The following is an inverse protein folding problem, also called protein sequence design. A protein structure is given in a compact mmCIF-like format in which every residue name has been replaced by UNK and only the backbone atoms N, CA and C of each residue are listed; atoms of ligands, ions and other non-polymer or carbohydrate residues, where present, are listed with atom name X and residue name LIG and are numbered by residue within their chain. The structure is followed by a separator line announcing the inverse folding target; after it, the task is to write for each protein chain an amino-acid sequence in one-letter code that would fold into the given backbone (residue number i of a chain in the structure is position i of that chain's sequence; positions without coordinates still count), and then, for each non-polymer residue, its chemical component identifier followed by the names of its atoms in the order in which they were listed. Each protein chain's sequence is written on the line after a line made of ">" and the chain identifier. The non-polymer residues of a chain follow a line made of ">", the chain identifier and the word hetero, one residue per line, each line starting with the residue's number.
data_IF_659074582347
#
_entry.id   IF_659074582347
#
_cell.length_a   1.000
_cell.length_b   1.000
_cell.length_c   1.000
_cell.angle_alpha   90.00
_cell.angle_beta   90.00
_cell.angle_gamma   90.00
#
_symmetry.space_group_name_H-M   'P 1'
#
loop_
_entity.id
_entity.type
_entity.pdbx_description
1 polymer ?
#
# COMPACT_ATOMS: atom_id res chain seq x y z
N UNK A 1 -5.60 15.00 -17.94
CA UNK A 1 -6.22 16.66 -17.67
C UNK A 1 -5.71 16.99 -16.06
N UNK A 2 -5.23 18.32 -16.59
CA UNK A 2 -4.94 19.05 -15.47
C UNK A 2 -6.14 19.83 -14.71
N UNK A 3 -6.15 19.00 -13.36
CA UNK A 3 -7.24 19.42 -12.31
C UNK A 3 -6.81 21.17 -11.33
N UNK A 4 -5.92 21.85 -12.09
CA UNK A 4 -6.07 22.89 -11.81
C UNK A 4 -7.16 23.73 -11.38
N UNK A 5 -7.93 23.83 -12.34
CA UNK A 5 -9.42 24.69 -12.01
C UNK A 5 -10.30 24.44 -11.23
N UNK A 6 -9.64 22.67 -10.42
CA UNK A 6 -10.23 22.15 -9.32
C UNK A 6 -10.07 22.77 -7.11
N UNK A 7 -8.57 23.43 -7.73
CA UNK A 7 -8.10 23.94 -6.84
C UNK A 7 -8.48 25.04 -6.22
N UNK A 8 -10.07 24.99 -6.22
CA UNK A 8 -10.64 25.85 -5.47
C UNK A 8 -11.39 25.93 -4.28
N UNK A 9 -11.97 26.96 -3.06
CA UNK A 9 -12.89 26.39 -1.98
C UNK A 9 -14.08 25.54 -1.98
N UNK A 10 -13.82 24.41 -1.91
CA UNK A 10 -15.34 23.38 -1.50
C UNK A 10 -16.24 23.67 -0.38
N UNK A 11 -17.20 23.54 -0.93
CA UNK A 11 -18.49 23.76 0.42
C UNK A 11 -18.76 22.45 0.57
N UNK A 12 -18.33 22.07 1.27
CA UNK A 12 -18.74 20.28 2.01
C UNK A 12 -19.27 20.03 2.99
N UNK A 13 -20.41 19.19 2.88
CA UNK A 13 -21.31 18.40 4.10
C UNK A 13 -20.83 17.04 4.46
N UNK A 14 -21.01 16.43 5.29
CA UNK A 14 -21.25 14.82 5.03
C UNK A 14 -22.36 14.26 4.46
N UNK A 15 -22.02 13.11 3.51
CA UNK A 15 -22.93 12.56 2.68
C UNK A 15 -23.69 11.85 3.52
N UNK A 16 -25.00 12.03 3.86
CA UNK A 16 -26.12 11.24 3.95
C UNK A 16 -25.94 9.64 3.85
N UNK A 17 -25.43 9.19 4.34
CA UNK A 17 -25.40 7.48 4.67
C UNK A 17 -26.74 6.91 4.45
N UNK A 18 -27.27 7.31 4.16
CA UNK A 18 -28.92 6.37 4.58
C UNK A 18 -28.59 4.31 4.48
N UNK A 19 -28.18 4.21 5.88
CA UNK A 19 -27.98 2.68 5.58
C UNK A 19 -29.62 1.88 5.59
N UNK A 20 -29.99 1.75 4.47
CA UNK A 20 -31.36 1.46 3.81
C UNK A 20 -31.48 -0.17 4.19
N UNK A 21 -30.36 -1.18 4.37
CA UNK A 21 -29.98 -2.39 3.93
C UNK A 21 -29.41 -2.86 5.86
N UNK A 22 -30.91 -2.76 6.65
CA UNK A 22 -30.14 -3.16 7.83
C UNK A 22 -30.38 -4.65 8.52
N UNK A 23 -30.41 -5.18 7.36
CA UNK A 23 -30.46 -6.97 7.12
C UNK A 23 -29.29 -7.74 6.89
N UNK A 24 -28.16 -7.12 6.50
CA UNK A 24 -27.36 -7.73 7.60
C UNK A 24 -26.67 -8.32 8.81
N UNK A 25 -27.43 -9.31 9.20
CA UNK A 25 -26.37 -9.91 10.04
C UNK A 25 -25.89 -10.72 9.80
N UNK A 26 -24.39 -10.32 10.29
CA UNK A 26 -22.66 -11.04 10.68
C UNK A 26 -22.34 -10.55 9.39
N UNK A 27 -21.20 -9.78 9.89
CA UNK A 27 -19.62 -10.22 9.87
C UNK A 27 -18.97 -9.09 10.23
N UNK A 28 -18.07 -9.06 10.59
CA UNK A 28 -16.85 -8.43 11.36
C UNK A 28 -16.83 -7.03 10.41
N UNK A 29 -17.59 -6.63 9.44
CA UNK A 29 -17.42 -6.11 8.45
C UNK A 29 -17.65 -4.20 9.30
N UNK A 30 -17.33 -3.46 9.35
CA UNK A 30 -17.35 -2.08 9.72
C UNK A 30 -18.04 -1.38 8.66
N UNK A 31 -18.99 -0.53 8.97
CA UNK A 31 -19.73 0.29 8.25
C UNK A 31 -19.03 1.81 8.34
N UNK A 32 -19.11 2.13 6.73
CA UNK A 32 -18.87 3.58 7.02
C UNK A 32 -19.14 4.15 7.89
N UNK A 33 -18.10 5.02 8.43
CA UNK A 33 -18.07 5.94 9.57
C UNK A 33 -19.07 7.42 8.93
N UNK A 34 -19.72 8.14 9.85
CA UNK A 34 -20.06 9.66 9.48
C UNK A 34 -19.03 10.78 9.04
N UNK A 35 -18.75 11.32 7.75
CA UNK A 35 -18.14 12.21 7.19
C UNK A 35 -16.56 11.58 6.83
N UNK A 36 -16.54 10.32 6.44
CA UNK A 36 -16.02 9.30 5.15
C UNK A 36 -16.04 9.77 4.44
N UNK A 37 -17.12 10.04 3.83
CA UNK A 37 -17.40 10.66 2.29
C UNK A 37 -17.86 12.04 2.55
N UNK A 38 -17.95 13.20 1.88
CA UNK A 38 -18.67 14.24 1.81
C UNK A 38 -18.77 14.86 0.38
N UNK A 39 -19.90 15.27 0.78
CA UNK A 39 -20.32 16.24 -0.26
C UNK A 39 -20.14 17.50 -0.58
N UNK A 40 -19.49 17.65 -1.76
CA UNK A 40 -19.18 18.99 -1.92
C UNK A 40 -19.54 19.95 -2.97
N UNK A 41 -19.72 21.23 -3.06
CA UNK A 41 -19.99 21.95 -4.00
C UNK A 41 -19.12 22.94 -4.45
N UNK A 42 -18.78 22.91 -5.73
CA UNK A 42 -17.85 24.24 -6.23
C UNK A 42 -18.40 25.14 -7.22
N UNK A 43 -17.46 25.54 -7.76
CA UNK A 43 -17.76 26.90 -8.71
C UNK A 43 -16.63 26.76 -9.96
N UNK A 44 -17.04 26.31 -10.93
CA UNK A 44 -16.35 25.83 -12.41
C UNK A 44 -16.63 26.95 -13.11
N UNK A 45 -15.13 27.58 -13.77
CA UNK A 45 -15.47 28.44 -14.78
C UNK A 45 -15.52 27.69 -16.37
N UNK A 46 -16.20 27.66 -16.94
CA UNK A 46 -16.24 26.95 -18.70
C UNK A 46 -15.72 27.61 -19.69
N UNK A 47 -15.15 27.60 -20.64
CA UNK A 47 -14.17 28.55 -21.31
C UNK A 47 -15.53 29.23 -22.61
N UNK A 48 -16.30 28.91 -22.69
CA UNK A 48 -17.73 28.77 -23.52
C UNK A 48 -17.95 30.36 -22.86
N UNK A 49 -17.96 31.25 -23.19
CA UNK A 49 -18.52 33.01 -22.49
C UNK A 49 -18.57 33.00 -20.71
N UNK A 50 -17.35 32.71 -20.14
CA UNK A 50 -17.16 32.92 -18.85
C UNK A 50 -18.55 32.77 -18.04
N UNK A 51 -18.82 31.82 -18.24
CA UNK A 51 -20.16 31.03 -17.40
C UNK A 51 -19.31 30.77 -15.93
N UNK A 52 -19.79 31.14 -14.61
CA UNK A 52 -19.49 30.48 -14.19
C UNK A 52 -20.74 29.36 -13.52
N UNK A 53 -20.25 28.16 -13.17
CA UNK A 53 -21.25 26.76 -13.08
C UNK A 53 -20.94 26.13 -12.12
N UNK A 54 -22.11 25.69 -11.01
CA UNK A 54 -21.64 25.31 -9.59
C UNK A 54 -21.72 23.95 -10.11
N UNK A 55 -21.14 23.28 -9.21
CA UNK A 55 -21.02 21.38 -9.43
C UNK A 55 -21.11 20.81 -7.96
N UNK A 56 -21.28 19.63 -8.21
CA UNK A 56 -21.83 19.14 -7.12
C UNK A 56 -20.92 17.75 -7.13
N UNK A 57 -19.76 17.04 -6.21
CA UNK A 57 -19.23 15.98 -6.32
C UNK A 57 -19.03 15.60 -5.01
N UNK A 58 -18.72 14.11 -4.50
CA UNK A 58 -18.43 13.26 -3.88
C UNK A 58 -16.91 13.21 -3.40
N UNK A 59 -16.53 13.21 -2.47
CA UNK A 59 -14.81 13.06 -1.95
C UNK A 59 -14.95 12.66 -0.64
N UNK A 60 -14.11 11.50 -0.84
CA UNK A 60 -13.49 10.96 0.55
C UNK A 60 -12.66 11.96 1.33
N UNK A 61 -13.09 12.33 2.42
CA UNK A 61 -12.29 12.83 4.02
C UNK A 61 -10.65 12.57 3.65
N UNK A 62 -9.88 12.16 3.22
CA UNK A 62 -8.51 12.22 3.41
C UNK A 62 -8.07 12.61 2.33
N UNK A 63 -9.05 13.35 1.01
CA UNK A 63 -8.75 14.02 0.19
C UNK A 63 -8.80 15.40 0.11
N UNK A 64 -9.64 15.81 1.64
CA UNK A 64 -9.69 16.82 1.63
C UNK A 64 -8.81 17.79 2.80
N UNK A 65 -8.87 19.09 2.75
CA UNK A 65 -7.64 19.43 3.80
C UNK A 65 -9.01 20.44 4.01
N UNK A 66 -8.93 21.17 5.51
CA UNK A 66 -10.17 21.83 5.86
C UNK A 66 -9.43 23.50 6.09
N UNK A 67 -9.89 24.40 5.27
CA UNK A 67 -9.25 25.56 4.76
C UNK A 67 -9.22 26.68 6.16
N UNK A 68 -10.60 26.91 6.88
CA UNK A 68 -10.66 27.34 8.03
C UNK A 68 -10.89 26.63 9.43
N UNK A 69 -10.03 26.64 10.45
CA UNK A 69 -10.31 25.97 11.49
C UNK A 69 -11.27 26.76 12.41
N UNK A 70 -11.98 27.98 12.73
CA UNK A 70 -11.67 28.81 13.51
C UNK A 70 -13.16 28.82 13.33
N UNK A 71 -13.57 29.34 12.00
CA UNK A 71 -15.00 30.10 11.69
C UNK A 71 -15.64 29.56 10.99
N UNK A 72 -15.38 28.11 10.17
CA UNK A 72 -16.39 27.67 9.39
C UNK A 72 -15.90 26.18 8.96
N UNK A 73 -16.90 24.79 9.46
CA UNK A 73 -16.37 24.05 9.13
C UNK A 73 -16.80 23.41 8.15
N UNK A 74 -17.12 23.96 7.16
CA UNK A 74 -17.62 23.35 5.50
C UNK A 74 -17.10 23.82 4.42
N UNK A 75 -15.38 24.32 4.53
CA UNK A 75 -14.96 24.87 3.92
C UNK A 75 -13.57 24.23 3.74
N UNK A 76 -13.49 23.34 2.27
CA UNK A 76 -12.30 22.87 2.17
C UNK A 76 -11.65 22.88 0.49
N UNK A 77 -10.52 22.40 0.63
CA UNK A 77 -9.80 22.35 -0.72
C UNK A 77 -9.08 20.96 -0.78
N UNK A 78 -8.91 20.27 -2.22
CA UNK A 78 -8.18 19.62 -2.19
C UNK A 78 -7.03 19.09 -1.80
N UNK A 79 -6.42 17.96 -1.22
CA UNK A 79 -5.49 18.03 -0.79
C UNK A 79 -3.97 17.86 -1.95
N UNK A 80 -3.45 18.58 -1.63
CA UNK A 80 -1.47 18.70 -2.68
C UNK A 80 -2.06 19.95 -3.39
N UNK A 81 -3.20 20.42 -3.65
CA UNK A 81 -3.74 21.84 -4.32
C UNK A 81 -2.57 22.82 -4.10
N UNK A 82 -2.18 23.21 -2.79
CA UNK A 82 -1.56 24.46 -2.79
C UNK A 82 0.44 24.41 -2.49
N UNK A 83 0.73 22.43 -3.07
CA UNK A 83 2.32 21.77 -3.46
C UNK A 83 2.55 21.20 -4.21
N UNK A 84 1.47 20.84 -5.37
CA UNK A 84 1.38 20.06 -6.08
C UNK A 84 0.36 20.79 -7.60
N UNK A 85 1.39 20.30 -9.06
CA UNK A 85 0.03 20.07 -9.98
C UNK A 85 -0.15 18.47 -9.95
N UNK A 86 -2.01 18.59 -9.98
CA UNK A 86 -3.16 17.53 -9.74
C UNK A 86 -3.23 16.84 -11.35
N UNK A 87 -3.15 16.17 -11.96
CA UNK A 87 -3.30 15.74 -13.11
C UNK A 87 -4.38 13.94 -13.12
N UNK A 88 -5.51 14.53 -13.47
CA UNK A 88 -6.29 13.02 -13.67
C UNK A 88 -5.62 12.05 -14.14
N UNK A 89 -5.40 10.64 -13.73
CA UNK A 89 -5.41 9.15 -15.19
C UNK A 89 -6.26 9.35 -15.81
N UNK A 90 -5.99 9.19 -16.69
CA UNK A 90 -6.65 8.60 -18.01
C UNK A 90 -7.92 7.68 -17.42
N UNK A 91 -8.97 7.46 -17.38
CA UNK A 91 -10.14 6.51 -16.84
C UNK A 91 -9.82 5.09 -18.26
N UNK A 92 -9.03 5.15 -19.50
CA UNK A 92 -8.92 4.21 -20.35
C UNK A 92 -7.82 3.37 -20.08
N UNK A 93 -6.77 3.75 -19.33
CA UNK A 93 -5.62 3.52 -19.06
C UNK A 93 -5.89 2.38 -17.73
N UNK A 94 -4.77 1.65 -18.19
CA UNK A 94 -4.94 0.15 -16.61
C UNK A 94 -3.90 0.29 -16.05
N UNK A 95 -4.08 0.23 -14.34
CA UNK A 95 -2.79 0.74 -13.14
C UNK A 95 -2.64 -1.08 -13.34
N UNK A 96 -2.85 -2.00 -14.19
CA UNK A 96 -2.08 -3.38 -13.69
C UNK A 96 -0.72 -3.54 -14.15
N UNK A 97 -0.29 -4.19 -13.32
CA UNK A 97 1.29 -4.50 -13.38
C UNK A 97 1.51 -5.75 -14.54
N UNK A 98 2.12 -5.29 -15.74
CA UNK A 98 3.09 -5.96 -16.32
C UNK A 98 4.79 -6.27 -15.97
N UNK A 99 4.83 -7.93 -16.51
CA UNK A 99 6.31 -7.90 -16.72
C UNK A 99 7.12 -7.08 -16.96
N UNK A 100 8.28 -6.87 -16.70
CA UNK A 100 9.46 -5.88 -17.19
C UNK A 100 10.48 -6.90 -16.84
N UNK A 101 11.56 -7.20 -18.12
CA UNK A 101 12.81 -7.41 -17.79
C UNK A 101 13.48 -6.20 -18.44
N UNK A 102 14.85 -6.44 -17.42
CA UNK A 102 16.00 -5.39 -17.75
C UNK A 102 17.01 -6.30 -18.57
N UNK A 103 17.64 -5.58 -19.71
CA UNK A 103 18.62 -6.13 -20.36
C UNK A 103 19.79 -5.61 -20.16
N UNK A 104 20.98 -6.34 -20.42
CA UNK A 104 22.21 -5.26 -20.53
C UNK A 104 22.44 -5.20 -21.68
N UNK A 105 23.07 -3.52 -21.47
CA UNK A 105 23.04 -3.16 -23.04
C UNK A 105 24.34 -3.39 -23.62
N UNK A 106 24.93 -2.98 -24.64
CA UNK A 106 26.37 -3.84 -25.51
C UNK A 106 27.36 -3.24 -24.51
N UNK A 107 28.14 -4.30 -24.18
CA UNK A 107 29.46 -4.46 -23.94
C UNK A 107 29.24 -4.71 -21.90
N UNK A 108 27.79 -4.52 -21.81
CA UNK A 108 27.53 -5.60 -20.58
C UNK A 108 27.40 -6.77 -20.56
N UNK A 109 27.34 -7.38 -19.34
CA UNK A 109 26.90 -8.56 -18.95
C UNK A 109 25.90 -7.98 -17.30
N UNK A 110 25.18 -9.09 -17.35
CA UNK A 110 24.45 -9.51 -15.75
C UNK A 110 24.93 -10.89 -15.48
N UNK A 111 25.06 -11.06 -14.06
CA UNK A 111 25.90 -12.30 -13.63
C UNK A 111 24.06 -12.41 -12.61
N UNK A 112 23.84 -13.44 -12.76
CA UNK A 112 22.60 -14.26 -12.17
C UNK A 112 23.54 -15.06 -10.49
N UNK A 113 23.22 -15.07 -9.56
CA UNK A 113 23.09 -15.55 -8.56
C UNK A 113 22.25 -16.49 -8.20
N UNK A 114 22.66 -18.22 -8.28
CA UNK A 114 21.31 -19.27 -8.04
C UNK A 114 21.64 -20.00 -7.24
N UNK A 115 21.99 -19.17 -5.94
CA UNK A 115 22.36 -20.02 -4.36
C UNK A 115 20.45 -19.40 -4.20
N UNK A 116 20.17 -20.50 -3.17
CA UNK A 116 18.70 -20.45 -2.87
C UNK A 116 18.59 -19.47 -1.75
N UNK A 117 19.21 -19.40 -0.74
CA UNK A 117 19.71 -19.12 0.52
C UNK A 117 20.67 -17.66 0.35
N UNK A 118 20.89 -16.56 -1.14
CA UNK A 118 21.25 -15.65 -1.32
C UNK A 118 21.22 -14.41 -0.56
N UNK A 119 22.16 -13.71 0.64
CA UNK A 119 21.49 -13.10 0.98
C UNK A 119 21.62 -11.53 0.43
N UNK A 120 22.05 -11.35 -0.60
CA UNK A 120 22.26 -10.08 -1.74
C UNK A 120 23.70 -9.80 -1.49
N UNK A 121 24.25 -10.26 -0.62
CA UNK A 121 25.81 -9.50 -0.41
C UNK A 121 26.68 -10.67 -0.34
N UNK A 122 28.00 -10.65 -0.56
CA UNK A 122 29.01 -12.06 -0.60
C UNK A 122 29.23 -12.29 -1.70
N UNK A 123 30.16 -14.24 -1.34
CA UNK A 123 30.30 -14.78 -2.73
C UNK A 123 28.52 -15.43 -2.67
N UNK A 124 29.17 -15.35 -3.89
CA UNK A 124 27.79 -16.78 -4.60
C UNK A 124 28.67 -17.70 -5.71
N UNK A 125 27.95 -19.03 -5.14
CA UNK A 125 28.98 -19.96 -5.58
C UNK A 125 28.17 -20.55 -6.97
N UNK A 126 27.15 -20.74 -7.23
CA UNK A 126 26.50 -20.62 -8.73
C UNK A 126 25.95 -19.65 -9.28
N UNK A 127 26.56 -19.44 -10.16
CA UNK A 127 26.75 -17.92 -10.94
C UNK A 127 25.84 -18.62 -12.74
N UNK A 128 25.35 -18.14 -12.99
CA UNK A 128 25.13 -17.78 -14.50
C UNK A 128 25.09 -16.56 -15.55
N UNK A 129 25.58 -16.24 -16.49
CA UNK A 129 25.14 -15.26 -16.78
C UNK A 129 23.86 -15.39 -17.67
N UNK A 130 23.29 -14.06 -17.53
CA UNK A 130 22.19 -13.68 -18.69
C UNK A 130 22.14 -12.38 -18.82
N UNK A 131 21.03 -12.65 -20.33
CA UNK A 131 21.34 -11.28 -20.76
C UNK A 131 19.98 -10.47 -20.40
N UNK A 132 19.05 -10.90 -20.16
CA UNK A 132 18.00 -9.81 -18.89
C UNK A 132 17.71 -10.72 -17.94
N UNK A 133 16.79 -9.65 -16.74
CA UNK A 133 16.17 -10.29 -15.94
C UNK A 133 15.28 -10.88 -16.17
N UNK A 134 14.39 -12.28 -15.32
CA UNK A 134 13.28 -12.25 -15.28
C UNK A 134 12.20 -11.29 -15.00
N UNK A 135 11.15 -11.53 -15.52
CA UNK A 135 9.76 -10.47 -15.50
C UNK A 135 9.71 -10.39 -13.84
N UNK A 136 9.74 -9.20 -14.45
CA UNK A 136 9.55 -8.34 -12.72
C UNK A 136 7.88 -7.40 -12.86
N UNK A 137 6.89 -8.18 -11.65
CA UNK A 137 5.91 -7.25 -11.91
C UNK A 137 6.17 -5.88 -11.14
N UNK A 138 5.87 -4.60 -11.64
CA UNK A 138 5.84 -3.46 -11.02
C UNK A 138 5.05 -2.99 -9.89
N UNK A 139 5.15 -3.92 -9.23
CA UNK A 139 3.94 -3.61 -8.20
C UNK A 139 4.44 -2.45 -6.97
N UNK A 140 3.33 -1.85 -7.16
CA UNK A 140 3.42 -0.27 -5.78
C UNK A 140 3.05 -0.96 -4.16
N UNK A 141 3.44 -1.22 -3.77
CA UNK A 141 3.10 -1.61 -2.11
C UNK A 141 3.97 -1.01 -0.68
N UNK A 142 3.80 -0.71 0.05
CA UNK A 142 3.84 -0.24 1.20
C UNK A 142 3.94 -1.74 2.24
N UNK A 143 4.51 -1.82 3.09
CA UNK A 143 4.67 -2.91 4.21
C UNK A 143 4.28 -4.30 3.83
N UNK A 144 3.78 -4.50 2.91
CA UNK A 144 3.44 -5.97 2.42
C UNK A 144 4.17 -5.63 1.13
N UNK A 145 4.96 -7.36 0.38
CA UNK A 145 5.46 -6.98 -1.04
C UNK A 145 4.58 -8.22 -1.79
N UNK A 146 3.69 -7.80 -2.89
CA UNK A 146 2.58 -8.57 -3.38
C UNK A 146 3.24 -8.88 -4.58
N UNK A 147 2.45 -10.21 -4.98
CA UNK A 147 3.01 -10.82 -6.12
C UNK A 147 4.59 -10.96 -6.59
N UNK A 148 5.07 -10.90 -5.88
CA UNK A 148 6.79 -11.15 -6.07
C UNK A 148 7.22 -12.68 -6.15
N UNK A 149 8.00 -13.41 -5.97
CA UNK A 149 9.08 -14.16 -5.97
C UNK A 149 9.09 -14.65 -4.78
N UNK A 150 9.19 -16.07 -4.96
CA UNK A 150 9.12 -16.79 -3.67
C UNK A 150 10.48 -17.44 -3.20
N UNK A 151 10.77 -17.89 -2.36
CA UNK A 151 12.02 -18.29 -1.82
C UNK A 151 11.72 -19.88 -1.77
N UNK A 152 12.86 -20.37 -2.54
CA UNK A 152 12.50 -21.65 -2.83
C UNK A 152 12.55 -23.07 -2.01
N UNK A 153 13.95 -22.61 -0.69
CA UNK A 153 13.59 -23.61 0.61
C UNK A 153 13.47 -23.37 1.84
N UNK A 154 13.44 -22.10 2.14
CA UNK A 154 13.02 -21.60 3.47
C UNK A 154 12.73 -20.03 3.39
N UNK A 155 12.15 -19.38 4.60
CA UNK A 155 12.13 -17.98 4.68
C UNK A 155 13.62 -17.37 4.39
N UNK A 156 13.69 -15.97 3.86
CA UNK A 156 15.09 -15.58 3.70
C UNK A 156 14.61 -14.02 3.98
N UNK A 157 15.94 -13.68 4.83
CA UNK A 157 15.86 -12.40 5.24
C UNK A 157 16.80 -11.46 4.87
N UNK A 158 16.93 -10.23 4.50
CA UNK A 158 18.16 -9.39 3.77
C UNK A 158 18.11 -8.11 4.85
N UNK A 159 19.01 -7.78 5.04
CA UNK A 159 19.67 -6.54 5.21
C UNK A 159 20.87 -5.90 5.12
N UNK A 160 21.38 -4.58 4.68
CA UNK A 160 22.17 -4.23 4.45
C UNK A 160 23.33 -4.41 5.43
N UNK A 161 22.68 -4.29 6.68
CA UNK A 161 23.35 -4.57 8.11
C UNK A 161 22.09 -4.46 9.15
N UNK A 162 22.05 -5.72 9.56
CA UNK A 162 21.49 -6.23 10.93
C UNK A 162 21.52 -5.45 12.17
N UNK A 163 22.90 -4.96 12.46
CA UNK A 163 23.41 -4.59 13.57
C UNK A 163 22.80 -2.91 13.35
N UNK A 164 22.47 -2.54 12.57
CA UNK A 164 21.98 -1.04 12.21
C UNK A 164 20.47 -0.66 11.92
N UNK A 165 19.40 -0.78 13.09
CA UNK A 165 18.34 -0.67 13.18
C UNK A 165 17.91 0.58 12.45
N UNK A 166 18.40 1.38 11.69
CA UNK A 166 18.40 2.88 10.76
C UNK A 166 17.90 2.07 9.18
N UNK A 167 18.62 0.18 9.12
CA UNK A 167 19.13 -0.24 7.99
C UNK A 167 17.51 -1.45 8.17
N UNK A 168 16.40 -1.38 6.55
CA UNK A 168 15.34 -2.03 6.33
C UNK A 168 15.77 -3.74 6.63
N UNK A 169 14.61 -3.89 7.30
CA UNK A 169 14.97 -5.51 6.95
C UNK A 169 13.84 -5.96 5.43
N UNK A 170 14.05 -6.94 4.67
CA UNK A 170 13.25 -6.90 3.32
C UNK A 170 13.42 -8.40 3.92
N UNK A 171 12.01 -9.38 4.50
CA UNK A 171 11.37 -10.49 4.44
C UNK A 171 11.10 -11.13 2.80
N UNK A 172 11.80 -12.20 2.57
CA UNK A 172 11.36 -13.31 1.33
C UNK A 172 10.62 -14.46 1.85
N UNK A 173 8.99 -14.36 1.73
CA UNK A 173 8.76 -15.69 2.54
C UNK A 173 8.28 -16.97 0.69
N UNK A 174 8.60 -18.26 1.76
CA UNK A 174 8.63 -19.40 0.95
C UNK A 174 7.19 -19.64 0.53
N UNK A 175 6.20 -19.62 1.14
CA UNK A 175 4.82 -19.50 0.92
C UNK A 175 3.94 -18.04 0.90
N UNK A 176 3.10 -18.40 -0.11
CA UNK A 176 2.72 -16.90 -0.17
C UNK A 176 0.91 -17.14 0.66
N UNK A 177 0.74 -15.64 0.70
CA UNK A 177 -0.41 -15.54 1.98
C UNK A 177 -1.14 -14.84 1.15
N UNK A 178 -2.38 -14.92 0.82
CA UNK A 178 -3.41 -14.62 0.18
C UNK A 178 -3.91 -13.45 0.53
N UNK A 179 -4.00 -12.36 0.13
CA UNK A 179 -5.28 -11.54 0.26
C UNK A 179 -6.26 -10.95 -0.13
N UNK A 180 -7.27 -10.65 0.66
CA UNK A 180 -8.43 -10.53 -0.60
C UNK A 180 -9.15 -9.51 -0.30
N UNK A 181 -9.12 -8.29 -0.99
CA UNK A 181 -9.61 -7.10 -0.74
C UNK A 181 -10.92 -6.48 -1.83
N UNK A 182 -11.51 -5.93 -1.03
CA UNK A 182 -13.00 -6.03 -1.58
C UNK A 182 -13.59 -4.69 -1.26
N UNK A 183 -13.48 -4.01 -2.45
CA UNK A 183 -14.41 -2.15 -2.03
C UNK A 183 -16.05 -2.64 -2.14
N UNK A 184 -17.04 -2.86 -1.19
CA UNK A 184 -18.23 -3.20 -1.42
C UNK A 184 -18.94 -1.85 -2.06
N UNK A 185 -20.14 -1.86 -2.72
CA UNK A 185 -21.29 -1.06 -2.73
C UNK A 185 -21.11 -0.47 -4.77
N UNK A 186 -22.20 -0.61 -5.17
CA UNK A 186 -22.15 0.18 -6.76
C UNK A 186 -22.06 1.48 -6.75
N UNK A 187 -20.63 1.98 -6.87
CA UNK A 187 -20.42 3.19 -7.11
C UNK A 187 -20.67 3.48 -8.74
N UNK A 188 -21.46 4.52 -8.91
CA UNK A 188 -21.54 5.39 -10.21
C UNK A 188 -20.44 6.68 -10.48
N UNK A 189 -20.05 6.64 -11.50
CA UNK A 189 -19.42 7.94 -12.21
C UNK A 189 -20.16 9.05 -12.71
N UNK A 190 -19.67 10.21 -12.64
CA UNK A 190 -19.79 11.40 -13.25
C UNK A 190 -19.33 11.99 -13.83
N UNK A 191 -19.16 12.48 -15.14
CA UNK A 191 -18.09 13.55 -15.34
C UNK A 191 -18.60 14.90 -16.09
N UNK A 192 -18.22 16.01 -15.54
CA UNK A 192 -17.94 16.78 -15.11
C UNK A 192 -17.22 17.90 -16.14
N UNK A 193 -17.53 18.73 -17.32
CA UNK A 193 -16.74 19.26 -18.26
C UNK A 193 -15.78 20.08 -17.70
N UNK A 194 -14.65 20.38 -17.94
CA UNK A 194 -13.75 21.31 -17.58
C UNK A 194 -12.84 21.86 -18.39
N UNK A 195 -13.65 22.39 -20.12
CA UNK A 195 -12.80 22.89 -20.64
C UNK A 195 -13.00 21.81 -22.25
N UNK A 196 -12.50 22.24 -23.41
CA UNK A 196 -12.40 21.56 -24.65
C UNK A 196 -11.77 20.49 -24.35
N UNK A 197 -12.43 19.24 -24.68
CA UNK A 197 -11.44 17.96 -24.64
C UNK A 197 -11.31 17.51 -23.44
N UNK A 198 -12.05 17.92 -22.09
CA UNK A 198 -11.40 17.88 -20.88
C UNK A 198 -12.56 17.47 -20.07
N UNK A 199 -12.58 15.83 -19.23
CA UNK A 199 -13.87 15.91 -18.26
C UNK A 199 -13.15 16.07 -17.06
N UNK A 200 -13.66 15.69 -15.70
CA UNK A 200 -13.44 15.51 -14.83
C UNK A 200 -14.28 14.55 -14.35
N UNK A 201 -14.13 13.44 -14.11
CA UNK A 201 -14.33 12.33 -13.79
C UNK A 201 -14.49 12.06 -11.63
N UNK A 202 -15.91 11.99 -11.38
CA UNK A 202 -16.05 12.25 -9.80
C UNK A 202 -16.91 10.66 -9.60
N UNK A 203 -16.77 10.77 -8.58
CA UNK A 203 -18.35 9.79 -8.14
C UNK A 203 -19.67 10.37 -8.39
N UNK A 204 -20.72 9.85 -8.71
CA UNK A 204 -21.94 10.08 -8.56
C UNK A 204 -22.91 9.13 -7.47
N UNK A 205 -24.12 8.61 -7.38
CA UNK A 205 -24.46 8.16 -6.46
C UNK A 205 -23.71 7.08 -6.06
N UNK A 206 -23.73 6.97 -4.71
CA UNK A 206 -23.59 5.52 -4.26
C UNK A 206 -24.40 4.98 -3.32
N UNK A 207 -25.26 3.77 -4.06
CA UNK A 207 -25.97 2.44 -4.38
C UNK A 207 -25.40 1.65 -3.39
N UNK A 208 -25.85 1.08 -2.99
CA UNK A 208 -26.04 -0.65 -1.86
C UNK A 208 -25.22 -0.43 -0.89
N UNK A 209 -24.26 -1.19 -0.71
CA UNK A 209 -23.38 -1.65 0.15
C UNK A 209 -22.47 -0.67 0.80
N UNK A 210 -22.80 -0.02 2.25
CA UNK A 210 -22.31 1.02 2.13
C UNK A 210 -20.72 0.70 3.17
N UNK A 211 -20.23 -0.85 3.29
CA UNK A 211 -19.47 -1.30 4.29
C UNK A 211 -18.23 -0.80 3.92
N UNK A 212 -17.24 -0.48 5.09
CA UNK A 212 -15.87 -0.39 4.11
C UNK A 212 -15.58 -1.03 3.65
N UNK A 213 -14.40 -0.80 2.48
CA UNK A 213 -13.46 -1.29 1.77
C UNK A 213 -12.06 -2.21 2.77
N UNK A 214 -12.39 -3.43 2.73
CA UNK A 214 -11.21 -4.30 3.33
C UNK A 214 -10.92 -5.45 2.79
N UNK A 215 -9.39 -5.91 3.63
CA UNK A 215 -8.74 -7.59 3.01
C UNK A 215 -8.87 -8.25 3.93
N UNK A 216 -9.19 -9.53 3.37
CA UNK A 216 -9.33 -10.98 4.39
C UNK A 216 -8.00 -11.49 4.32
N UNK A 217 -7.40 -11.50 5.20
CA UNK A 217 -5.84 -12.96 5.28
C UNK A 217 -6.52 -14.06 6.61
N UNK A 218 -6.15 -15.26 5.60
CA UNK A 218 -6.34 -16.46 6.64
C UNK A 218 -5.21 -16.12 7.67
N UNK A 219 -5.83 -16.12 9.05
CA UNK A 219 -4.95 -16.30 10.56
C UNK A 219 -3.84 -17.10 10.97
N UNK A 220 -4.50 -18.56 10.42
CA UNK A 220 -3.30 -19.38 10.61
C UNK A 220 -2.35 -19.39 9.72
N UNK A 221 -2.36 -19.29 8.25
CA UNK A 221 -1.68 -18.67 7.61
C UNK A 221 -0.57 -17.39 7.86
N UNK A 222 -1.25 -16.82 8.37
CA UNK A 222 -0.38 -15.19 8.65
C UNK A 222 0.53 -15.85 10.25
N UNK A 223 0.17 -16.24 10.91
CA UNK A 223 0.57 -16.73 12.17
C UNK A 223 1.66 -18.00 11.84
N UNK A 224 2.15 -18.66 10.56
CA UNK A 224 2.57 -19.89 10.64
C UNK A 224 3.84 -18.74 9.83
N UNK A 225 3.83 -17.68 9.44
CA UNK A 225 4.19 -16.92 8.51
C UNK A 225 5.33 -16.11 9.69
N UNK A 226 4.54 -15.77 10.59
CA UNK A 226 5.27 -15.13 11.50
C UNK A 226 6.21 -16.10 12.51
N UNK A 227 5.85 -16.74 12.54
CA UNK A 227 6.45 -18.32 13.04
C UNK A 227 7.66 -18.29 12.46
N UNK A 228 7.54 -18.31 11.30
CA UNK A 228 8.67 -18.63 10.47
C UNK A 228 9.65 -17.15 10.23
N UNK A 229 9.33 -16.42 10.46
CA UNK A 229 9.82 -15.07 10.27
C UNK A 229 10.94 -15.42 11.30
N UNK A 230 10.56 -15.39 12.99
CA UNK A 230 10.65 -15.44 14.12
C UNK A 230 12.13 -16.28 14.36
N UNK A 231 11.78 -17.16 13.90
CA UNK A 231 13.00 -18.41 13.97
C UNK A 231 13.94 -18.33 12.81
N UNK A 232 14.00 -17.08 11.57
CA UNK A 232 14.76 -17.04 10.95
C UNK A 232 15.49 -15.79 11.70
N UNK A 233 14.73 -14.98 12.12
CA UNK A 233 15.37 -13.91 13.02
C UNK A 233 16.30 -14.01 14.02
N UNK A 234 16.06 -15.22 14.77
CA UNK A 234 16.79 -15.94 15.42
C UNK A 234 18.07 -16.35 15.34
N UNK A 235 18.10 -16.78 14.15
CA UNK A 235 19.54 -17.23 13.69
C UNK A 235 20.50 -16.53 13.04
N UNK A 236 20.17 -15.07 13.75
CA UNK A 236 21.27 -13.54 13.77
C UNK A 236 21.48 -13.85 15.24
N UNK A 237 23.08 -13.27 14.92
CA UNK A 237 23.89 -13.45 16.45
C UNK A 237 23.03 -12.21 17.37
N UNK A 238 22.63 -11.44 16.66
CA UNK A 238 22.11 -10.39 17.49
C UNK A 238 21.02 -9.98 17.83
N UNK A 239 19.78 -11.29 17.84
CA UNK A 239 18.93 -11.78 18.04
C UNK A 239 18.41 -12.93 18.39
N UNK A 240 19.38 -13.80 18.92
CA UNK A 240 19.99 -15.21 19.36
C UNK A 240 19.32 -14.80 20.74
N UNK A 241 18.43 -15.75 21.32
CA UNK A 241 18.19 -16.07 22.78
C UNK A 241 17.20 -14.37 22.94
N UNK A 242 16.91 -13.64 21.92
CA UNK A 242 15.33 -12.67 22.39
C UNK A 242 14.39 -12.69 22.20
N UNK A 243 13.37 -12.52 22.58
CA UNK A 243 11.97 -12.01 22.42
C UNK A 243 11.92 -11.30 21.51
N UNK A 244 11.20 -11.62 21.06
CA UNK A 244 10.41 -10.84 19.30
C UNK A 244 9.29 -10.33 19.61
N UNK A 245 9.15 -9.12 19.07
CA UNK A 245 7.77 -8.37 19.03
C UNK A 245 7.37 -7.66 17.98
N UNK A 246 6.39 -7.95 17.02
CA UNK A 246 5.92 -7.23 15.88
C UNK A 246 4.77 -6.19 16.64
N UNK A 247 5.02 -4.83 16.37
CA UNK A 247 4.46 -3.74 16.50
C UNK A 247 3.89 -2.59 15.29
N UNK A 248 2.76 -2.06 15.72
CA UNK A 248 1.88 -1.21 14.42
C UNK A 248 3.09 -0.17 14.18
N UNK A 249 2.92 0.08 13.06
CA UNK A 249 3.99 0.99 12.57
C UNK A 249 3.93 2.54 13.49
N UNK A 250 4.87 3.26 13.91
CA UNK A 250 4.86 3.97 14.52
C UNK A 250 3.78 5.42 14.36
N UNK A 251 3.88 6.03 13.47
CA UNK A 251 3.20 6.77 12.60
C UNK A 251 3.98 7.33 11.72
N UNK A 252 3.54 8.70 10.88
CA UNK A 252 3.91 9.10 9.39
C UNK A 252 3.15 9.36 8.77
N UNK A 253 3.46 9.35 7.32
CA UNK A 253 2.30 9.77 6.38
C UNK A 253 1.72 8.72 6.00
N UNK A 254 0.31 8.75 5.84
CA UNK A 254 -0.93 7.86 5.44
C UNK A 254 -0.45 6.34 4.90
N UNK A 255 0.25 6.88 3.96
CA UNK A 255 1.44 6.13 2.84
C UNK A 255 2.08 4.81 3.45
N UNK A 256 2.73 5.34 4.54
CA UNK A 256 3.55 4.23 5.43
C UNK A 256 3.07 3.45 6.63
N UNK A 257 2.08 4.35 7.24
CA UNK A 257 1.23 3.91 8.29
C UNK A 257 0.43 2.54 8.11
N UNK A 258 0.03 2.57 7.24
CA UNK A 258 -0.77 1.59 6.13
C UNK A 258 -0.04 0.88 5.01
N UNK A 259 -0.70 -0.30 4.60
CA UNK A 259 -0.34 -1.20 3.80
C UNK A 259 -1.45 -0.41 2.93
N UNK A 260 -0.50 0.29 1.68
CA UNK A 260 -1.08 0.76 0.55
C UNK A 260 -1.07 -0.09 -0.47
N UNK A 261 -1.63 -0.26 -1.29
CA UNK A 261 -1.26 -0.57 -2.83
C UNK A 261 -2.99 -0.34 -3.88
N UNK A 262 -2.46 -0.82 -5.16
CA UNK A 262 -3.74 -0.64 -6.12
C UNK A 262 -4.74 -1.38 -5.83
N UNK A 263 -5.49 -1.46 -6.14
CA UNK A 263 -6.77 -2.79 -6.24
C UNK A 263 -7.81 -2.19 -7.36
N UNK A 264 -7.84 -2.88 -8.72
CA UNK A 264 -8.92 -2.85 -9.48
C UNK A 264 -8.51 -1.49 -10.05
N UNK A 265 -7.63 -1.05 -9.64
CA UNK A 265 -7.57 1.04 -10.53
C UNK A 265 -8.14 1.76 -9.23
N UNK A 266 -8.30 1.22 -7.68
CA UNK A 266 -8.65 2.38 -6.86
C UNK A 266 -7.33 1.76 -5.87
N UNK A 267 -7.05 3.04 -5.50
CA UNK A 267 -5.93 3.09 -4.24
C UNK A 267 -6.38 2.98 -2.77
N UNK A 268 -5.95 1.80 -2.11
CA UNK A 268 -6.36 1.57 -1.03
C UNK A 268 -5.56 1.58 0.15
N UNK A 269 -6.03 2.22 1.57
CA UNK A 269 -4.74 2.03 2.30
C UNK A 269 -5.08 1.48 3.74
N UNK A 270 -4.74 0.19 4.00
CA UNK A 270 -5.16 -0.77 5.01
C UNK A 270 -4.44 -0.70 6.10
N UNK A 271 -5.25 -0.63 7.40
CA UNK A 271 -4.68 -0.86 8.86
C UNK A 271 -4.32 -1.85 8.71
N UNK A 272 -2.67 -2.32 9.50
CA UNK A 272 -2.50 -3.69 9.67
C UNK A 272 -2.43 -3.76 11.18
N UNK A 273 -2.57 -3.29 11.63
CA UNK A 273 -2.50 -3.46 13.07
C UNK A 273 -2.37 -4.85 14.01
N UNK A 274 -3.96 -5.20 12.95
CA UNK A 274 -4.12 -6.87 13.60
C UNK A 274 -2.88 -7.92 13.02
N UNK A 275 -2.27 -7.36 11.95
CA UNK A 275 -1.04 -8.34 11.44
C UNK A 275 -0.03 -8.36 12.15
N UNK A 276 0.17 -7.10 12.62
CA UNK A 276 1.64 -6.90 13.42
C UNK A 276 1.72 -6.11 14.89
N UNK A 277 0.67 -7.31 15.68
CA UNK A 277 0.71 -7.01 17.13
C UNK A 277 0.75 -8.57 18.03
N UNK A 278 1.98 -8.77 18.06
CA UNK A 278 2.24 -10.40 18.71
C UNK A 278 3.40 -10.09 19.30
N UNK A 279 3.62 -11.10 20.14
CA UNK A 279 5.19 -10.95 21.07
C UNK A 279 5.24 -12.61 21.23
N UNK A 280 6.59 -13.12 20.47
CA UNK A 280 7.10 -14.18 20.36
C UNK A 280 8.22 -14.39 21.46
N UNK A 281 7.78 -15.34 22.80
CA UNK A 281 9.31 -15.67 23.86
C UNK A 281 10.14 -16.81 23.27
N UNK A 282 10.64 -17.15 23.71
CA UNK A 282 11.60 -18.11 23.83
C UNK A 282 11.33 -19.65 24.04
N UNK A 283 10.53 -19.62 24.83
CA UNK A 283 9.78 -20.80 25.76
C UNK A 283 8.61 -21.07 25.30
N UNK A 284 7.82 -20.37 24.16
CA UNK A 284 6.66 -20.84 24.19
C UNK A 284 6.26 -21.15 22.59
N UNK A 285 5.92 -22.61 22.68
CA UNK A 285 5.63 -23.02 21.58
C UNK A 285 4.34 -22.78 21.41
N UNK A 286 3.63 -21.94 20.60
CA UNK A 286 2.04 -21.15 20.23
C UNK A 286 1.93 -22.38 19.99
N UNK A 287 0.61 -22.88 20.71
CA UNK A 287 -0.43 -23.92 20.01
C UNK A 287 -0.74 -23.70 18.90
N UNK A 288 -0.61 -24.52 18.03
CA UNK A 288 -1.29 -24.20 16.38
C UNK A 288 -2.62 -24.35 16.51
N UNK A 289 -3.12 -23.38 16.96
CA UNK A 289 -5.26 -23.23 16.69
C UNK A 289 -5.17 -23.73 14.81
N UNK A 290 -5.79 -24.60 14.58
CA UNK A 290 -6.24 -24.70 13.80
C UNK A 290 -7.65 -23.88 13.35
N UNK A 291 -7.57 -22.57 13.40
CA UNK A 291 -8.17 -21.25 13.12
C UNK A 291 -9.04 -21.50 12.18
N UNK A 292 -10.38 -21.11 11.52
CA UNK A 292 -11.05 -21.22 10.15
C UNK A 292 -11.24 -19.40 9.95
N UNK A 293 -10.59 -18.92 11.18
CA UNK A 293 -10.99 -17.43 11.48
C UNK A 293 -10.00 -16.73 10.18
N UNK A 294 -10.75 -15.56 9.47
CA UNK A 294 -10.38 -14.27 9.13
C UNK A 294 -10.22 -12.96 9.85
N UNK A 295 -8.27 -12.61 9.39
CA UNK A 295 -7.96 -12.02 9.76
C UNK A 295 -8.47 -10.12 8.76
N UNK A 296 -9.64 -9.26 9.48
CA UNK A 296 -10.10 -8.55 8.57
C UNK A 296 -9.45 -6.98 8.69
N UNK A 297 -8.72 -6.48 7.48
CA UNK A 297 -7.98 -5.01 7.97
C UNK A 297 -9.20 -4.41 7.25
N UNK A 298 -9.30 -3.38 8.17
CA UNK A 298 -10.18 -2.24 7.27
C UNK A 298 -9.20 -0.99 6.61
N UNK A 299 -9.81 -0.80 5.59
CA UNK A 299 -8.99 0.21 4.65
C UNK A 299 -10.11 1.80 4.40
N UNK A 300 -8.90 2.35 3.83
CA UNK A 300 -9.78 3.70 3.27
C UNK A 300 -9.47 3.64 1.76
N UNK A 301 -10.00 4.70 0.73
CA UNK A 301 -9.64 4.97 -0.52
C UNK A 301 -9.44 6.11 -0.45
N UNK A 302 -8.38 6.53 -1.34
CA UNK A 302 -7.87 7.38 -1.69
C UNK A 302 -7.83 8.03 -3.18
N UNK A 303 -8.15 9.16 -3.61
CA UNK A 303 -8.32 9.25 -4.93
C UNK A 303 -6.96 10.23 -5.38
N UNK A 304 -6.21 10.97 -4.58
CA UNK A 304 -5.55 12.15 -4.54
C UNK A 304 -3.36 10.99 -4.09
N UNK A 305 -2.95 10.64 -4.95
CA UNK A 305 -2.10 9.98 -4.78
C UNK A 305 -0.62 11.05 -5.29
N UNK A 306 0.10 10.70 -4.24
CA UNK A 306 1.14 11.40 -4.54
C UNK A 306 2.04 10.08 -5.39
N UNK A 307 2.88 10.69 -6.84
CA UNK A 307 3.06 9.52 -7.58
C UNK A 307 4.27 9.42 -6.92
N UNK A 308 4.77 8.09 -6.88
CA UNK A 308 6.32 7.39 -6.33
C UNK A 308 6.83 8.57 -5.24
N UNK A 309 5.77 9.43 -4.52
CA UNK A 309 6.41 10.22 -3.33
C UNK A 309 7.20 11.20 -4.39
N UNK A 310 7.29 11.59 -5.37
CA UNK A 310 7.83 12.65 -5.67
C UNK A 310 7.13 13.91 -5.60
N UNK A 311 7.91 15.08 -5.47
CA UNK A 311 7.88 16.42 -4.86
C UNK A 311 6.96 16.96 -5.99
N UNK A 312 5.73 17.18 -5.94
CA UNK A 312 5.31 18.98 -7.00
C UNK A 312 4.15 17.69 -7.94
N UNK A 313 4.17 16.64 -7.87
CA UNK A 313 3.12 15.84 -8.55
C UNK A 313 2.42 15.28 -8.06
N UNK A 314 0.94 15.30 -8.13
CA UNK A 314 -0.07 13.77 -7.94
C UNK A 314 -1.02 14.06 -8.80
N UNK A 315 -1.49 12.71 -8.89
CA UNK A 315 -2.66 11.79 -9.44
C UNK A 315 -3.63 12.03 -8.50
N UNK A 316 -4.73 11.55 -9.74
CA UNK A 316 -5.85 12.00 -9.23
C UNK A 316 -6.46 10.98 -9.78
N UNK A 317 -6.78 9.60 -8.83
CA UNK A 317 -7.13 8.41 -9.86
C UNK A 317 -9.09 8.48 -9.93
N UNK A 318 -9.51 8.69 -10.94
CA UNK A 318 -10.61 8.48 -11.52
C UNK A 318 -11.71 7.21 -10.66
N UNK A 319 -13.29 7.68 -9.92
CA UNK A 319 -13.56 6.14 -9.27
C UNK A 319 -13.63 5.13 -10.16
N UNK A 320 -13.59 4.43 -10.15
CA UNK A 320 -14.32 2.81 -10.77
C UNK A 320 -15.80 2.42 -10.36
N UNK A 321 -16.45 2.46 -11.36
CA UNK A 321 -18.08 1.88 -11.30
C UNK A 321 -17.64 0.41 -10.99
N UNK A 322 -18.89 0.12 -10.32
CA UNK A 322 -19.16 -1.00 -9.01
C UNK A 322 -18.70 -1.67 -8.17
N UNK A 323 -18.94 -2.76 -8.02
CA UNK A 323 -18.13 -3.39 -6.84
C UNK A 323 -16.04 -3.91 -6.94
N UNK A 324 -15.53 -3.57 -6.60
CA UNK A 324 -14.26 -3.88 -6.34
C UNK A 324 -13.99 -5.11 -5.87
N UNK A 325 -12.95 -6.00 -6.43
CA UNK A 325 -12.57 -7.20 -5.84
C UNK A 325 -10.90 -7.73 -6.48
N UNK A 326 -10.26 -7.37 -5.52
CA UNK A 326 -9.20 -8.07 -5.86
C UNK A 326 -8.52 -8.91 -4.90
N UNK A 327 -7.24 -10.00 -5.63
CA UNK A 327 -6.90 -11.25 -4.36
C UNK A 327 -5.33 -11.12 -5.30
N UNK A 328 -4.68 -10.91 -4.07
CA UNK A 328 -3.00 -11.17 -4.17
C UNK A 328 -2.20 -11.65 -3.53
N UNK A 329 -1.17 -11.96 -3.75
CA UNK A 329 -0.58 -12.87 -3.17
C UNK A 329 0.83 -11.91 -2.19
N UNK A 330 0.78 -12.02 -0.69
CA UNK A 330 1.92 -11.41 0.37
C UNK A 330 3.08 -12.59 -0.09
N UNK A 331 4.04 -11.97 -0.89
CA UNK A 331 5.43 -12.74 -1.36
C UNK A 331 6.65 -12.06 -0.21
N UNK A 332 6.46 -11.13 -0.02
CA UNK A 332 7.19 -10.48 1.63
C UNK A 332 6.72 -9.35 2.33
N UNK A 333 8.19 -9.01 2.97
CA UNK A 333 7.34 -7.84 3.92
C UNK A 333 8.52 -6.87 4.23
N UNK A 334 8.65 -5.97 4.32
CA UNK A 334 9.28 -4.68 4.95
C UNK A 334 9.69 -4.37 6.29
N UNK A 335 10.33 -4.83 7.10
CA UNK A 335 10.38 -4.55 8.94
C UNK A 335 11.44 -3.22 8.73
N UNK A 336 11.16 -2.95 10.06
CA UNK A 336 12.29 -1.49 10.47
C UNK A 336 12.15 -2.17 12.01
N UNK A 337 13.52 -2.28 12.34
CA UNK A 337 13.77 -2.35 14.05
C UNK A 337 13.69 -1.07 14.92
N UNK A 338 13.18 -1.37 15.88
CA UNK A 338 13.17 -0.03 16.73
C UNK A 338 14.63 -0.30 17.53
N UNK A 339 15.27 0.90 17.61
CA UNK A 339 16.75 1.69 18.16
C UNK A 339 15.98 1.76 19.20
N UNK A 340 16.95 0.80 20.44
CA UNK A 340 17.26 1.15 21.65
C UNK A 340 18.66 1.94 22.04
N UNK A 341 18.58 2.63 23.47
CA UNK A 341 20.28 2.91 23.71
C UNK A 341 20.42 1.48 23.51
N UNK A 342 22.20 1.83 23.48
CA UNK A 342 23.16 0.48 23.46
C UNK A 342 23.00 -0.24 25.07
N UNK A 343 22.70 0.65 25.81
CA UNK A 343 23.30 -0.26 27.22
C UNK A 343 21.85 -0.90 27.68
N UNK A 344 20.84 -0.91 27.28
CA UNK A 344 19.79 -1.51 27.47
C UNK A 344 20.10 -3.17 27.11
N UNK A 345 20.04 -3.76 28.59
CA UNK A 345 19.56 -5.05 28.25
C UNK A 345 18.40 -5.99 27.99
N UNK A 346 17.66 -5.06 26.93
CA UNK A 346 16.41 -5.23 26.93
C UNK A 346 16.59 -6.34 25.99
N UNK A 347 15.74 -7.50 26.89
CA UNK A 347 15.78 -8.97 26.12
C UNK A 347 14.73 -9.47 24.66
N UNK A 348 14.07 -7.90 24.38
CA UNK A 348 12.81 -7.88 23.29
C UNK A 348 13.17 -6.99 22.23
N UNK A 349 13.53 -7.55 20.83
CA UNK A 349 13.58 -6.42 19.92
C UNK A 349 12.06 -6.09 19.15
N UNK A 350 11.74 -4.96 18.68
CA UNK A 350 10.52 -4.88 18.24
C UNK A 350 10.88 -4.47 16.84
N UNK A 351 9.97 -5.47 15.88
CA UNK A 351 9.85 -4.97 14.40
C UNK A 351 8.61 -4.19 14.15
N UNK A 352 8.49 -3.41 13.25
CA UNK A 352 7.56 -2.53 12.24
C UNK A 352 7.18 -2.96 11.41
N UNK A 353 6.57 -2.96 10.59
CA UNK A 353 5.78 -2.59 9.12
C UNK A 353 6.85 -1.08 8.34
N UNK A 354 7.87 -1.13 7.06
CA UNK A 354 8.07 -0.18 6.90
C UNK A 354 7.54 -0.22 5.31
N UNK A 355 8.78 0.98 4.92
CA UNK A 355 8.24 1.16 3.39
C UNK A 355 8.45 2.33 2.87
N UNK A 356 7.64 2.63 1.98
CA UNK A 356 7.76 3.74 1.41
C UNK A 356 8.41 4.50 0.10
N UNK A 357 9.89 3.54 0.34
CA UNK A 357 10.75 3.92 -0.92
C UNK A 357 10.71 2.64 -1.42
N UNK A 358 10.14 3.11 -3.51
CA UNK A 358 10.22 1.83 -4.21
C UNK A 358 11.12 0.93 -4.53
N UNK A 359 12.19 1.66 -4.58
CA UNK A 359 13.71 0.90 -4.47
C UNK A 359 13.81 -0.11 -3.79
N UNK A 360 13.11 -0.66 -2.74
CA UNK A 360 13.03 -1.24 -1.43
C UNK A 360 12.56 -2.63 -2.25
N UNK A 361 11.15 -1.91 -2.62
CA UNK A 361 10.18 -3.06 -3.14
C UNK A 361 11.33 -3.75 -4.65
N UNK A 362 11.96 -2.83 -5.57
CA UNK A 362 12.89 -3.18 -6.71
C UNK A 362 13.92 -4.35 -6.15
N UNK A 363 14.27 -4.18 -5.26
CA UNK A 363 15.55 -4.66 -4.37
C UNK A 363 15.26 -5.75 -3.77
N UNK A 364 13.51 -6.49 -4.03
CA UNK A 364 13.34 -7.48 -3.33
C UNK A 364 13.35 -8.37 -4.60
N UNK A 365 13.38 -7.97 -6.00
CA UNK A 365 13.75 -8.98 -6.89
C UNK A 365 14.52 -8.56 -7.53
N UNK A 366 15.71 -7.91 -7.68
CA UNK A 366 16.59 -7.99 -7.65
C UNK A 366 18.29 -7.80 -7.30
N UNK A 367 18.31 -8.65 -6.29
CA UNK A 367 18.88 -9.21 -5.27
C UNK A 367 19.81 -10.23 -5.88
N UNK A 368 19.56 -10.61 -6.59
CA UNK A 368 20.39 -11.99 -7.05
C UNK A 368 20.90 -11.62 -8.25
N UNK A 369 21.03 -10.27 -9.17
CA UNK A 369 21.83 -9.84 -10.59
C UNK A 369 22.64 -8.58 -10.17
N UNK A 370 23.61 -8.78 -11.42
CA UNK A 370 24.49 -7.90 -10.99
C UNK A 370 25.28 -7.55 -12.73
N UNK A 371 25.22 -6.07 -12.80
CA UNK A 371 25.35 -6.03 -14.14
C UNK A 371 26.81 -5.53 -13.65
N UNK A 372 27.94 -6.39 -14.80
CA UNK A 372 29.35 -5.74 -15.12
C UNK A 372 29.60 -5.77 -16.29
N UNK A 373 30.73 -4.71 -16.60
CA UNK A 373 31.47 -4.05 -17.63
C UNK A 373 32.18 -5.80 -18.43
N UNK A 374 31.62 -5.67 -19.84
CA UNK A 374 32.79 -6.76 -20.05
C UNK A 374 34.23 -5.61 -20.95
N UNK A 375 35.61 -6.47 -20.42
CA UNK A 375 36.11 -5.21 -20.98
C UNK A 375 37.00 -5.98 -22.13
#
# INVERSE_FOLDING_TARGET
>A
VKLTPLCVTLNCSDANINATNTNATVSNTTMMEKGELKNCSFNITTSIRDKVQREYATFYNLDLVQIDKNNDNTSYMLTNCNTSTITQACPKVSFEPIPIHYCAPAGFAILKCNNKTFNGTGPCTNVSTVQCTHGIKPVVSTQLLLNGSLAEEEVVIRSENFTNNAKIIIVQLKEAVEINCTRPGNNTRKGIHMGPGGAFYTRGEITGDIRKAHCNISETKWNNTLEQIVKKLREQEQFKNKTIAFKPSSGGDPEIVTHSFNCGGEFFYCNTTDLFNSTWNINNTTKRSNSTKNITLQCRIKQIINMWQEVGKAMYAPPIRGQIRCSSNITGLILVRDGGNDNDTNETEIFRPGGGNMRDNWRSELYKYKVVKIE
#
